data_IF_139303029484
#
_entry.id   IF_139303029484
#
_cell.length_a   1.000
_cell.length_b   1.000
_cell.length_c   1.000
_cell.angle_alpha   90.00
_cell.angle_beta   90.00
_cell.angle_gamma   90.00
#
_symmetry.space_group_name_H-M   'P 1'
#
loop_
_entity.id
_entity.type
_entity.pdbx_description
1 polymer ?
#
# COMPACT_ATOMS: atom_id res chain seq x y z
N UNK A 1 3.41 0.68 -52.48
CA UNK A 1 3.31 1.58 -52.12
C UNK A 1 3.73 1.67 -50.32
N UNK A 2 4.79 1.90 -50.05
CA UNK A 2 5.60 2.16 -48.37
C UNK A 2 4.42 2.91 -47.66
N UNK A 3 4.23 2.37 -46.60
CA UNK A 3 5.11 3.59 -45.60
C UNK A 3 5.31 2.99 -44.16
N UNK A 4 6.58 2.95 -44.25
CA UNK A 4 7.34 2.49 -42.41
C UNK A 4 7.41 3.82 -41.86
N UNK A 5 6.98 3.02 -40.61
CA UNK A 5 6.94 4.40 -39.48
C UNK A 5 7.68 3.53 -38.25
N UNK A 6 8.70 3.28 -37.92
CA UNK A 6 9.47 2.85 -36.74
C UNK A 6 8.66 3.24 -35.49
N UNK A 7 8.30 2.93 -34.38
CA UNK A 7 7.44 3.18 -33.41
C UNK A 7 8.95 2.37 -32.08
N UNK A 8 9.49 3.73 -31.83
CA UNK A 8 10.48 2.98 -30.65
C UNK A 8 9.73 2.74 -29.42
N UNK A 9 10.38 1.85 -29.70
CA UNK A 9 10.36 0.66 -28.19
C UNK A 9 11.62 1.87 -26.67
N UNK A 10 10.76 2.21 -26.29
CA UNK A 10 10.81 3.00 -24.83
C UNK A 10 9.83 3.41 -24.22
N UNK A 11 8.94 2.32 -23.99
CA UNK A 11 7.49 2.65 -22.80
C UNK A 11 8.04 1.75 -21.36
N UNK A 12 8.74 2.18 -20.60
CA UNK A 12 8.59 1.41 -19.89
C UNK A 12 7.82 1.95 -18.59
N UNK A 13 6.16 2.37 -19.05
CA UNK A 13 5.28 2.28 -18.29
C UNK A 13 4.84 1.24 -17.59
N UNK A 14 5.32 1.17 -16.10
CA UNK A 14 4.85 -0.02 -15.01
C UNK A 14 3.55 0.14 -14.78
N UNK A 15 2.71 0.19 -16.14
CA UNK A 15 1.32 -0.01 -16.27
C UNK A 15 0.60 -0.72 -15.17
N UNK A 16 0.59 -1.12 -13.93
CA UNK A 16 -0.46 -2.40 -13.65
C UNK A 16 -1.35 -2.49 -14.64
N UNK A 17 -1.47 -3.35 -15.07
CA UNK A 17 -2.86 -4.03 -16.30
C UNK A 17 -4.07 -3.87 -15.69
N UNK A 18 -5.14 -2.93 -15.73
CA UNK A 18 -6.07 -2.26 -14.88
C UNK A 18 -7.07 -3.91 -15.78
N UNK A 19 -7.63 -4.68 -15.56
CA UNK A 19 -8.76 -5.14 -15.60
C UNK A 19 -9.81 -4.40 -15.69
N UNK A 20 -10.50 -5.26 -16.63
CA UNK A 20 -12.11 -4.62 -16.99
C UNK A 20 -13.27 -3.73 -16.19
N UNK A 21 -13.64 -3.33 -16.46
CA UNK A 21 -14.92 -3.35 -14.86
C UNK A 21 -15.67 -4.02 -15.03
N UNK A 22 -16.04 -4.96 -16.30
CA UNK A 22 -16.67 -5.98 -16.52
C UNK A 22 -16.30 -7.51 -15.80
N UNK A 23 -15.16 -7.45 -15.90
CA UNK A 23 -13.90 -8.53 -15.05
C UNK A 23 -14.17 -9.15 -14.04
N UNK A 24 -13.96 -7.81 -13.30
CA UNK A 24 -13.98 -7.37 -11.92
C UNK A 24 -14.74 -7.95 -10.66
N UNK A 25 -16.01 -8.14 -11.62
CA UNK A 25 -17.41 -8.72 -10.75
C UNK A 25 -17.50 -7.41 -9.67
N UNK A 26 -18.05 -7.78 -8.24
CA UNK A 26 -18.77 -6.70 -7.55
C UNK A 26 -17.33 -6.13 -6.49
N UNK A 27 -16.60 -6.17 -7.11
CA UNK A 27 -15.23 -5.48 -6.65
C UNK A 27 -15.00 -6.09 -5.07
N UNK A 28 -14.79 -7.22 -4.75
CA UNK A 28 -14.45 -8.53 -3.92
C UNK A 28 -13.01 -8.27 -3.63
N UNK A 29 -12.60 -7.63 -2.50
CA UNK A 29 -11.35 -7.99 -2.61
C UNK A 29 -11.10 -8.70 -0.64
N UNK A 30 -10.86 -9.85 -0.93
CA UNK A 30 -10.63 -10.54 -0.02
C UNK A 30 -9.66 -9.99 1.13
N UNK A 31 -9.56 -9.13 2.74
CA UNK A 31 -8.78 -9.24 3.31
C UNK A 31 -8.24 -10.62 4.02
N UNK A 32 -6.66 -10.20 3.81
CA UNK A 32 -5.77 -11.44 4.08
C UNK A 32 -5.53 -11.58 5.62
N UNK A 33 -5.63 -12.82 6.17
CA UNK A 33 -6.28 -13.26 7.93
C UNK A 33 -4.97 -11.93 8.66
N UNK A 34 -3.78 -11.85 7.75
CA UNK A 34 -2.56 -11.64 8.34
C UNK A 34 -3.09 -10.32 8.73
N UNK A 35 -3.95 -9.45 8.05
CA UNK A 35 -3.96 -8.00 8.18
C UNK A 35 -5.12 -8.13 9.79
N UNK A 36 -6.17 -8.78 9.99
CA UNK A 36 -6.81 -8.89 11.15
C UNK A 36 -5.57 -9.56 12.37
N UNK A 37 -5.11 -9.95 12.13
CA UNK A 37 -3.98 -10.63 13.05
C UNK A 37 -3.10 -9.28 13.49
N UNK A 38 -2.73 -8.88 12.76
CA UNK A 38 -1.91 -7.17 12.52
C UNK A 38 -2.90 -6.68 13.73
N UNK A 39 -3.51 -6.14 13.44
CA UNK A 39 -4.70 -5.38 14.10
C UNK A 39 -5.16 -5.73 15.50
N UNK A 40 -5.50 -7.37 15.51
CA UNK A 40 -5.17 -7.75 16.85
C UNK A 40 -4.13 -7.93 17.90
N UNK A 41 -3.11 -8.30 17.41
CA UNK A 41 -2.03 -7.76 18.45
C UNK A 41 -1.64 -6.06 18.96
N UNK A 42 -2.42 -5.35 17.97
CA UNK A 42 -1.76 -3.77 18.59
C UNK A 42 -3.27 -3.37 19.32
N UNK A 43 -4.26 -4.13 19.08
CA UNK A 43 -5.54 -2.98 19.25
C UNK A 43 -6.89 -3.98 19.93
N UNK A 44 -6.70 -4.01 20.84
CA UNK A 44 -8.00 -4.21 21.94
C UNK A 44 -9.18 -3.72 21.42
N UNK A 45 -10.08 -5.03 21.03
CA UNK A 45 -11.33 -4.35 19.98
C UNK A 45 -12.37 -3.92 21.80
N UNK A 46 -13.50 -2.99 21.16
CA UNK A 46 -14.71 -3.15 22.00
C UNK A 46 -15.62 -3.79 22.76
N UNK A 47 -16.08 -4.07 23.66
CA UNK A 47 -16.71 -5.29 23.89
C UNK A 47 -18.01 -5.27 23.22
N UNK A 48 -18.75 -6.66 23.19
CA UNK A 48 -19.72 -7.21 22.52
C UNK A 48 -19.59 -7.48 21.09
N UNK A 49 -20.62 -7.51 20.29
CA UNK A 49 -20.31 -8.37 19.15
C UNK A 49 -19.62 -7.46 18.09
N UNK A 50 -19.23 -7.80 17.15
CA UNK A 50 -18.91 -7.10 15.98
C UNK A 50 -19.64 -7.45 14.81
N UNK A 51 -19.73 -6.25 14.27
CA UNK A 51 -20.30 -5.97 13.41
C UNK A 51 -19.64 -6.23 12.21
N UNK A 52 -19.83 -6.91 10.96
CA UNK A 52 -19.41 -7.11 9.58
C UNK A 52 -19.55 -6.68 8.80
N UNK A 53 -20.68 -5.61 7.78
CA UNK A 53 -21.51 -5.30 7.10
C UNK A 53 -21.50 -5.39 5.74
N UNK A 54 -20.37 -5.75 5.50
CA UNK A 54 -19.52 -6.16 3.83
C UNK A 54 -18.38 -7.24 4.22
N UNK A 55 -19.49 -8.38 4.62
CA UNK A 55 -18.61 -9.51 5.34
C UNK A 55 -17.44 -10.22 3.96
N UNK A 56 -18.59 -10.24 2.62
CA UNK A 56 -18.17 -10.89 1.68
C UNK A 56 -18.13 -12.50 1.81
N UNK A 57 -16.86 -13.16 1.86
CA UNK A 57 -16.52 -14.85 2.30
C UNK A 57 -16.55 -14.72 3.59
N UNK A 58 -16.54 -13.83 4.77
CA UNK A 58 -16.06 -13.80 6.20
C UNK A 58 -14.72 -14.11 6.36
N UNK A 59 -13.87 -13.31 5.50
CA UNK A 59 -12.20 -13.15 5.54
C UNK A 59 -12.07 -12.66 7.11
N UNK A 60 -12.40 -11.82 7.34
CA UNK A 60 -12.39 -11.12 8.41
C UNK A 60 -12.86 -11.56 9.58
N UNK A 61 -14.63 -11.88 9.72
CA UNK A 61 -15.48 -12.32 10.61
C UNK A 61 -14.49 -13.98 10.92
N UNK A 62 -13.98 -14.67 9.92
CA UNK A 62 -13.42 -16.05 10.41
C UNK A 62 -12.47 -15.76 11.41
N UNK A 63 -11.54 -14.79 10.94
CA UNK A 63 -10.52 -14.60 11.93
C UNK A 63 -10.89 -14.31 13.57
N UNK A 64 -11.55 -13.28 13.32
CA UNK A 64 -12.16 -12.50 14.67
C UNK A 64 -12.92 -13.86 15.50
N UNK A 65 -13.66 -14.84 14.71
CA UNK A 65 -13.81 -15.95 15.77
C UNK A 65 -13.42 -16.88 15.79
N UNK A 66 -12.07 -17.10 15.16
CA UNK A 66 -11.01 -17.99 16.13
C UNK A 66 -10.22 -17.26 16.95
N UNK A 67 -10.13 -15.94 17.18
CA UNK A 67 -10.21 -15.27 18.62
C UNK A 67 -10.79 -14.82 19.31
N UNK A 68 -12.19 -15.53 19.88
CA UNK A 68 -13.25 -15.51 20.25
C UNK A 68 -14.22 -14.30 20.53
N UNK A 69 -13.94 -14.01 19.50
CA UNK A 69 -14.90 -13.01 19.44
C UNK A 69 -16.35 -13.30 18.54
N UNK A 70 -17.62 -12.50 18.91
CA UNK A 70 -18.68 -12.53 18.45
C UNK A 70 -18.94 -12.03 17.40
N UNK A 71 -19.10 -12.22 16.21
CA UNK A 71 -19.76 -11.75 15.00
C UNK A 71 -20.71 -12.13 14.28
N UNK A 72 -21.56 -10.61 13.79
CA UNK A 72 -22.44 -10.89 12.87
C UNK A 72 -21.94 -10.34 11.47
N UNK A 73 -22.69 -11.08 11.16
CA UNK A 73 -21.94 -10.71 9.68
C UNK A 73 -23.36 -10.55 8.39
N UNK A 74 -23.04 -9.51 7.82
CA UNK A 74 -24.27 -9.19 6.76
C UNK A 74 -23.44 -8.60 5.50
N UNK A 75 -23.74 -8.90 3.97
CA UNK A 75 -23.31 -8.56 2.92
C UNK A 75 -24.63 -8.13 2.07
N UNK A 76 -24.46 -7.26 1.13
CA UNK A 76 -25.10 -6.66 -0.06
C UNK A 76 -25.62 -8.31 -1.04
N UNK A 77 -24.19 -9.03 -1.11
CA UNK A 77 -24.21 -9.96 -1.75
C UNK A 77 -24.51 -11.25 -1.63
N UNK A 78 -24.74 -12.11 -1.75
CA UNK A 78 -23.93 -13.56 -1.36
C UNK A 78 -23.28 -14.01 -1.86
N UNK A 79 -22.15 -14.50 -1.52
CA UNK A 79 -21.08 -15.58 -2.00
C UNK A 79 -21.04 -16.81 -1.89
N UNK A 80 -22.07 -17.40 -1.13
CA UNK A 80 -21.90 -18.58 -1.08
C UNK A 80 -21.31 -19.20 0.33
N UNK A 81 -20.25 -18.88 1.00
CA UNK A 81 -18.97 -19.22 1.78
C UNK A 81 -19.69 -19.05 3.53
N UNK A 82 -19.90 -18.37 3.79
CA UNK A 82 -20.84 -18.01 5.51
C UNK A 82 -22.57 -18.50 5.66
N UNK A 83 -23.08 -19.77 6.22
CA UNK A 83 -24.16 -19.57 5.99
C UNK A 83 -24.85 -18.85 7.26
N UNK A 84 -24.08 -18.21 8.46
CA UNK A 84 -24.78 -17.29 9.35
C UNK A 84 -24.36 -16.16 9.20
N UNK A 85 -24.19 -15.53 7.95
CA UNK A 85 -24.06 -14.46 7.19
C UNK A 85 -25.66 -14.07 7.01
N UNK A 86 -26.25 -12.90 7.03
CA UNK A 86 -27.04 -12.38 6.31
C UNK A 86 -27.09 -11.25 4.75
N UNK A 87 -27.36 -12.04 3.94
CA UNK A 87 -27.26 -11.33 2.53
C UNK A 87 -28.24 -10.82 2.08
N UNK A 88 -28.21 -9.82 1.10
CA UNK A 88 -29.01 -8.94 0.58
C UNK A 88 -29.75 -7.74 1.62
N UNK A 89 -28.25 -7.40 2.55
CA UNK A 89 -28.85 -6.44 3.44
C UNK A 89 -27.90 -5.11 2.40
N UNK A 90 -28.28 -4.07 2.08
CA UNK A 90 -27.90 -2.93 1.72
C UNK A 90 -27.47 -2.33 3.34
N UNK A 91 -25.86 -1.84 3.50
CA UNK A 91 -25.59 -1.43 4.56
C UNK A 91 -25.72 -0.11 5.07
N UNK A 92 -26.06 0.87 3.63
CA UNK A 92 -26.22 2.53 3.46
C UNK A 92 -27.66 2.42 3.87
N UNK A 93 -28.77 1.75 4.06
CA UNK A 93 -29.57 2.11 3.83
C UNK A 93 -30.50 1.38 5.21
N UNK A 94 -29.74 0.23 6.04
CA UNK A 94 -30.05 -0.21 7.56
C UNK A 94 -30.16 1.21 8.74
N UNK A 95 -30.77 0.95 9.45
CA UNK A 95 -31.22 1.97 10.21
C UNK A 95 -30.96 1.99 11.62
N UNK A 96 -30.21 0.45 12.37
CA UNK A 96 -30.48 -0.28 13.31
C UNK A 96 -29.46 -0.99 13.29
N UNK A 97 -28.74 -1.07 14.72
CA UNK A 97 -27.77 -1.90 15.08
C UNK A 97 -28.35 -3.54 15.47
N UNK A 98 -27.43 -4.22 14.48
CA UNK A 98 -27.80 -5.54 15.46
C UNK A 98 -27.49 -5.51 16.89
N UNK A 99 -28.59 -6.62 17.27
CA UNK A 99 -28.26 -6.64 19.12
C UNK A 99 -26.63 -6.98 20.21
N UNK A 100 -26.42 -5.91 20.52
CA UNK A 100 -25.10 -5.89 21.26
C UNK A 100 -24.19 -5.93 20.51
N UNK A 101 -23.96 -5.50 19.14
CA UNK A 101 -22.94 -4.92 18.73
C UNK A 101 -22.06 -3.79 19.52
N UNK A 102 -20.95 -3.76 19.83
CA UNK A 102 -20.18 -3.05 20.32
C UNK A 102 -19.21 -2.00 18.93
N UNK A 103 -18.86 -2.67 18.08
CA UNK A 103 -18.39 -2.05 17.05
C UNK A 103 -18.28 -2.64 15.45
N UNK A 104 -18.26 -1.80 14.34
CA UNK A 104 -18.11 -2.08 12.75
C UNK A 104 -16.81 -2.08 12.88
N UNK A 105 -16.81 -3.46 12.11
CA UNK A 105 -15.20 -3.32 11.90
C UNK A 105 -15.21 -4.00 9.97
N UNK A 106 -14.72 -3.72 9.41
CA UNK A 106 -15.17 -4.24 7.82
C UNK A 106 -13.78 -3.88 6.75
N UNK A 107 -13.55 -3.93 5.90
CA UNK A 107 -13.11 -3.90 4.74
C UNK A 107 -14.38 -3.25 3.64
N UNK A 108 -14.78 -1.93 3.11
CA UNK A 108 -15.89 -1.51 2.42
C UNK A 108 -15.45 -1.38 1.06
N UNK A 109 -16.13 -1.74 -0.13
CA UNK A 109 -16.22 -1.32 -0.68
C UNK A 109 -15.51 0.23 -0.94
N UNK A 110 -14.09 0.04 -1.84
CA UNK A 110 -13.38 1.29 -1.28
C UNK A 110 -13.76 2.70 -2.36
N UNK A 111 -14.83 2.71 -3.34
CA UNK A 111 -15.31 3.83 -3.87
C UNK A 111 -16.82 4.33 -2.89
N UNK A 112 -17.41 3.08 -1.90
CA UNK A 112 -17.80 3.85 -0.96
C UNK A 112 -17.64 4.63 0.50
N UNK A 113 -16.55 4.12 0.78
CA UNK A 113 -15.38 4.13 2.26
C UNK A 113 -15.98 5.28 2.60
N UNK A 114 -16.42 6.43 2.15
CA UNK A 114 -16.54 7.85 3.18
C UNK A 114 -18.25 7.35 3.39
N UNK A 115 -18.90 7.24 2.35
CA UNK A 115 -20.37 6.25 2.73
C UNK A 115 -20.50 5.83 3.90
N UNK A 116 -19.94 4.53 3.51
CA UNK A 116 -19.38 3.38 4.96
C UNK A 116 -19.15 3.93 6.40
N UNK A 117 -17.78 5.31 6.35
CA UNK A 117 -17.56 5.92 7.38
C UNK A 117 -18.46 6.59 8.07
N UNK A 118 -19.47 7.37 7.55
CA UNK A 118 -20.46 8.72 7.91
C UNK A 118 -21.60 7.78 8.57
N UNK A 119 -22.15 6.25 7.77
CA UNK A 119 -22.88 5.56 8.17
C UNK A 119 -22.57 4.93 9.56
N UNK A 120 -21.48 4.30 9.43
CA UNK A 120 -21.48 3.55 10.62
C UNK A 120 -21.37 4.01 11.68
N UNK A 121 -20.89 5.56 11.98
CA UNK A 121 -20.91 6.39 12.81
C UNK A 121 -21.94 7.04 13.36
N UNK A 122 -22.65 7.08 12.67
CA UNK A 122 -24.61 7.38 12.38
C UNK A 122 -25.10 5.94 13.85
N UNK A 123 -24.49 4.84 13.38
CA UNK A 123 -24.94 3.86 13.70
C UNK A 123 -24.50 3.29 15.07
N UNK A 124 -22.89 3.19 15.36
CA UNK A 124 -22.42 3.06 15.74
C UNK A 124 -20.68 3.84 16.41
N UNK A 125 -20.46 3.49 17.94
CA UNK A 125 -19.88 4.87 18.27
C UNK A 125 -18.04 4.03 18.00
N UNK A 126 -18.25 3.24 17.93
CA UNK A 126 -16.68 1.93 17.51
C UNK A 126 -16.80 2.26 16.01
N UNK A 127 -16.32 2.28 15.25
CA UNK A 127 -16.07 2.17 13.78
C UNK A 127 -14.51 1.99 13.64
N UNK A 128 -14.18 0.54 12.67
CA UNK A 128 -12.81 -0.13 12.27
C UNK A 128 -12.89 -0.40 10.84
N UNK A 129 -12.04 0.28 9.70
CA UNK A 129 -12.14 0.43 8.62
C UNK A 129 -10.52 -0.31 8.17
N UNK A 130 -10.91 -0.94 7.21
CA UNK A 130 -9.77 -1.22 6.30
C UNK A 130 -10.06 -0.29 5.16
N UNK A 131 -8.88 0.44 5.07
CA UNK A 131 -8.63 1.28 4.05
C UNK A 131 -7.47 1.33 3.12
N UNK A 132 -7.58 2.11 1.94
CA UNK A 132 -6.42 2.71 1.11
C UNK A 132 -5.33 3.72 1.50
N UNK A 133 -4.43 3.61 2.05
CA UNK A 133 -3.59 5.05 2.54
C UNK A 133 -4.10 5.79 2.13
N UNK A 134 -4.17 6.04 1.04
CA UNK A 134 -4.53 7.24 0.00
C UNK A 134 -6.16 7.80 1.01
N UNK A 135 -6.64 7.02 1.63
CA UNK A 135 -7.77 7.95 2.23
C UNK A 135 -7.61 8.55 2.98
N UNK A 136 -6.40 8.83 3.58
CA UNK A 136 -5.52 9.99 4.78
C UNK A 136 -5.06 11.25 4.03
N UNK A 137 -5.16 11.33 1.92
CA UNK A 137 -5.41 12.46 1.26
C UNK A 137 -6.58 12.90 0.75
N UNK A 138 -6.65 13.98 0.51
CA UNK A 138 -7.83 14.68 -0.42
C UNK A 138 -8.73 15.29 0.66
N UNK A 139 -8.78 16.59 0.84
CA UNK A 139 -9.67 17.86 1.10
C UNK A 139 -11.23 16.95 1.25
N UNK A 140 -11.78 16.60 -0.50
CA UNK A 140 -12.70 15.64 -0.05
C UNK A 140 -12.84 14.54 1.02
N UNK A 141 -12.75 14.50 2.44
CA UNK A 141 -12.20 13.32 3.24
C UNK A 141 -12.65 14.07 4.37
N UNK A 142 -11.81 15.91 4.55
CA UNK A 142 -11.86 15.89 5.98
C UNK A 142 -13.16 15.77 6.54
N UNK A 143 -14.41 15.99 6.08
CA UNK A 143 -15.51 16.02 7.15
C UNK A 143 -15.31 13.97 7.75
N UNK A 144 -14.78 13.04 7.37
CA UNK A 144 -15.03 12.00 7.95
C UNK A 144 -13.43 11.36 8.80
N UNK A 145 -12.51 12.61 7.95
CA UNK A 145 -10.93 12.40 8.95
C UNK A 145 -10.73 13.36 10.21
N UNK A 146 -11.43 14.85 10.01
CA UNK A 146 -10.98 15.73 11.35
C UNK A 146 -12.60 15.85 11.61
N UNK A 147 -13.58 15.96 11.37
CA UNK A 147 -15.12 15.97 11.89
C UNK A 147 -15.69 14.77 12.85
N UNK A 148 -15.33 13.54 12.37
CA UNK A 148 -16.32 12.28 12.94
C UNK A 148 -15.13 11.70 14.19
N UNK A 149 -14.14 12.32 14.83
CA UNK A 149 -13.50 11.78 16.10
C UNK A 149 -12.79 10.17 15.37
N UNK A 150 -11.60 10.99 14.60
CA UNK A 150 -10.59 10.12 14.12
C UNK A 150 -9.83 9.52 15.27
N UNK A 151 -9.24 8.56 15.84
CA UNK A 151 -8.88 7.74 16.89
C UNK A 151 -7.29 7.50 16.93
N UNK A 152 -7.57 6.48 15.75
CA UNK A 152 -6.03 5.65 15.03
C UNK A 152 -5.58 5.78 13.71
N UNK A 153 -5.00 5.53 13.27
CA UNK A 153 -4.19 5.14 11.93
C UNK A 153 -3.19 4.18 11.90
N UNK A 154 -3.76 2.70 11.78
CA UNK A 154 -2.58 1.68 11.49
C UNK A 154 -2.16 0.99 10.59
N UNK A 155 -0.62 1.72 9.97
CA UNK A 155 0.14 1.82 8.68
C UNK A 155 0.94 0.39 8.64
N UNK A 156 0.31 -0.06 7.83
CA UNK A 156 1.39 -1.58 7.40
C UNK A 156 2.69 -1.01 7.09
N UNK A 157 3.54 -1.78 7.20
CA UNK A 157 4.91 -1.73 7.44
C UNK A 157 5.29 -1.81 6.41
N UNK A 158 4.71 -3.33 5.50
CA UNK A 158 4.81 -3.96 4.38
C UNK A 158 3.80 -3.77 3.72
N UNK A 159 3.14 -3.81 2.47
CA UNK A 159 2.40 -4.40 1.52
C UNK A 159 1.88 -5.42 1.77
N UNK A 160 0.01 -5.36 2.38
CA UNK A 160 -0.22 -6.19 2.27
C UNK A 160 -0.74 -7.39 1.11
N UNK A 161 -0.40 -8.84 1.17
CA UNK A 161 -0.96 -9.50 -0.06
C UNK A 161 -2.22 -9.79 -0.43
N UNK A 162 -2.95 -8.92 -0.98
CA UNK A 162 -4.36 -8.76 -1.21
C UNK A 162 -4.67 -9.57 -2.36
N UNK A 163 -4.97 -10.29 -2.19
CA UNK A 163 -5.78 -11.34 -3.71
C UNK A 163 -6.40 -10.58 -4.00
N UNK A 164 -6.50 -10.42 -5.46
CA UNK A 164 -7.42 -9.58 -6.43
C UNK A 164 -8.69 -11.02 -6.79
N UNK A 165 -8.81 -11.93 -6.58
CA UNK A 165 -9.94 -12.71 -6.94
C UNK A 165 -9.45 -14.12 -6.01
N UNK A 166 -10.28 -14.50 -5.74
CA UNK A 166 -10.29 -15.92 -5.40
C UNK A 166 -10.29 -16.91 -6.79
N UNK A 167 -9.28 -17.51 -6.96
CA UNK A 167 -9.05 -18.38 -7.66
C UNK A 167 -7.79 -17.93 -8.97
N UNK A 168 -7.27 -17.17 -8.74
CA UNK A 168 -5.94 -16.09 -9.80
C UNK A 168 -4.99 -17.36 -9.43
N UNK A 169 -4.44 -18.01 -10.77
CA UNK A 169 -3.41 -18.90 -11.11
C UNK A 169 -2.52 -18.01 -11.33
N UNK A 170 -2.55 -16.70 -11.60
CA UNK A 170 -0.73 -15.72 -11.94
C UNK A 170 -0.27 -15.30 -10.96
N UNK A 171 0.78 -15.03 -11.51
CA UNK A 171 2.02 -14.16 -10.65
C UNK A 171 1.14 -13.50 -9.88
N UNK A 172 1.49 -13.74 -8.28
CA UNK A 172 1.52 -12.98 -7.01
C UNK A 172 2.08 -11.10 -7.79
N UNK A 173 1.31 -10.53 -8.07
CA UNK A 173 1.39 -8.92 -8.11
C UNK A 173 1.52 -8.31 -6.97
N UNK A 174 2.86 -7.43 -7.15
CA UNK A 174 3.04 -6.59 -6.24
C UNK A 174 2.21 -5.61 -5.80
N UNK A 175 1.14 -5.94 -4.99
CA UNK A 175 -0.30 -4.95 -5.44
C UNK A 175 0.62 -3.42 -4.79
N UNK A 176 0.75 -2.89 -5.84
CA UNK A 176 1.17 -1.09 -5.56
C UNK A 176 0.53 -0.21 -4.47
N UNK A 177 -0.75 -0.43 -3.92
CA UNK A 177 -1.78 -0.04 -2.87
C UNK A 177 -1.52 -0.20 -1.19
N UNK A 178 -1.05 0.64 -1.10
CA UNK A 178 -0.62 0.79 0.39
C UNK A 178 -1.98 0.13 1.43
N UNK A 179 -2.17 -0.05 2.45
CA UNK A 179 -3.15 -0.20 3.59
C UNK A 179 -3.02 0.22 4.53
N UNK A 180 -4.25 0.65 5.46
CA UNK A 180 -4.33 0.92 6.82
C UNK A 180 -5.57 0.32 7.44
N UNK A 181 -5.57 -0.03 8.96
CA UNK A 181 -6.21 -0.16 9.70
C UNK A 181 -6.84 1.48 10.10
N UNK A 182 -7.83 2.02 10.12
CA UNK A 182 -8.62 3.27 10.76
C UNK A 182 -9.75 3.08 11.52
N UNK A 183 -9.10 3.18 13.00
CA UNK A 183 -10.41 3.70 14.01
C UNK A 183 -10.91 5.11 14.05
N UNK A 184 -11.88 4.77 14.48
CA UNK A 184 -12.69 5.88 14.84
C UNK A 184 -13.95 5.42 16.17
N UNK A 185 -14.19 6.79 16.86
CA UNK A 185 -14.56 6.69 18.16
C UNK A 185 -15.18 7.93 17.67
N UNK A 186 -16.82 7.65 17.74
CA UNK A 186 -17.75 8.64 18.02
C UNK A 186 -17.53 9.44 19.03
N UNK A 187 -17.29 11.15 19.38
CA UNK A 187 -17.04 11.69 20.50
C UNK A 187 -15.72 11.83 20.49
N UNK A 188 -14.72 11.03 20.02
CA UNK A 188 -13.64 11.59 20.34
C UNK A 188 -13.00 12.73 19.89
N UNK A 189 -12.09 13.70 20.44
CA UNK A 189 -11.69 15.11 20.53
C UNK A 189 -9.95 14.85 20.70
N UNK A 190 -9.08 14.10 21.14
CA UNK A 190 -8.19 13.88 20.95
C UNK A 190 -7.26 13.82 19.52
N UNK A 191 -6.25 13.84 19.87
CA UNK A 191 -5.13 14.03 18.54
C UNK A 191 -5.22 12.54 18.22
N UNK A 192 -5.37 12.44 16.25
CA UNK A 192 -5.06 11.01 16.01
C UNK A 192 -3.69 10.71 16.20
N UNK A 193 -3.79 9.15 17.30
CA UNK A 193 -2.73 8.42 17.17
C UNK A 193 -2.13 7.44 15.93
N UNK A 194 -1.00 7.78 15.37
CA UNK A 194 -0.49 7.27 14.31
C UNK A 194 0.32 6.00 14.33
N UNK A 195 0.59 4.84 14.54
CA UNK A 195 1.04 3.48 14.62
C UNK A 195 1.18 2.48 13.27
N UNK A 196 2.93 2.42 13.17
CA UNK A 196 3.12 1.46 12.15
C UNK A 196 3.30 -0.02 12.53
N UNK A 197 2.37 -0.78 11.83
CA UNK A 197 1.91 -2.38 12.52
C UNK A 197 2.32 -3.29 11.30
N UNK A 198 3.24 -4.54 11.85
CA UNK A 198 3.67 -5.30 10.88
C UNK A 198 2.53 -6.58 10.83
N UNK A 199 2.60 -7.28 9.69
CA UNK A 199 1.38 -8.37 9.66
C UNK A 199 2.41 -9.70 9.39
N UNK A 200 3.56 -9.91 9.37
CA UNK A 200 4.48 -10.98 9.34
C UNK A 200 4.52 -11.12 11.12
N UNK A 201 4.62 -12.12 11.45
CA UNK A 201 4.86 -12.55 12.66
C UNK A 201 5.93 -12.14 13.76
N UNK A 202 6.65 -11.83 13.40
CA UNK A 202 7.98 -10.86 13.76
C UNK A 202 7.34 -9.49 14.38
N UNK A 203 7.43 -9.02 15.11
CA UNK A 203 7.64 -8.59 16.05
C UNK A 203 6.98 -6.80 16.01
N UNK A 204 6.18 -6.57 16.28
CA UNK A 204 6.33 -5.16 17.23
C UNK A 204 7.72 -4.83 18.02
N UNK A 205 8.84 -4.97 17.66
CA UNK A 205 10.22 -4.83 17.99
C UNK A 205 10.11 -3.28 17.65
N UNK A 206 10.21 -2.20 19.05
CA UNK A 206 10.32 -1.15 18.82
C UNK A 206 11.67 -0.94 18.02
N UNK A 207 11.51 0.22 16.95
CA UNK A 207 12.80 0.30 16.09
C UNK A 207 14.36 0.27 16.89
N UNK A 208 14.57 -0.29 16.76
CA UNK A 208 16.09 -0.11 17.31
C UNK A 208 16.40 0.41 16.09
N UNK A 209 16.88 1.97 16.81
CA UNK A 209 17.98 3.10 16.70
C UNK A 209 19.08 2.80 16.53
N UNK A 210 19.36 1.63 15.29
CA UNK A 210 20.12 1.15 14.80
C UNK A 210 20.52 0.55 13.42
N UNK A 211 21.21 1.35 12.81
CA UNK A 211 21.93 1.35 11.61
C UNK A 211 20.66 1.68 10.17
N UNK A 212 20.66 2.71 9.88
CA UNK A 212 20.69 3.05 8.90
C UNK A 212 21.45 2.68 8.05
N UNK A 213 21.22 1.79 7.18
CA UNK A 213 21.78 1.28 5.97
C UNK A 213 22.86 -0.51 6.41
N UNK A 214 21.47 -1.12 5.90
CA UNK A 214 22.75 -2.67 5.56
C UNK A 214 23.74 -1.92 5.01
N UNK A 215 24.67 -2.23 5.51
CA UNK A 215 26.33 -2.03 4.81
C UNK A 215 26.41 -3.27 3.66
N UNK A 216 26.04 -2.61 2.65
CA UNK A 216 25.96 -3.06 1.05
C UNK A 216 26.89 -4.03 0.81
N UNK A 217 27.26 -5.30 1.36
CA UNK A 217 28.27 -5.98 1.07
C UNK A 217 28.74 -5.04 -0.24
N UNK A 218 29.81 -4.74 -0.62
CA UNK A 218 30.56 -4.25 -1.91
C UNK A 218 30.22 -2.52 -2.38
N UNK A 219 29.67 -2.27 -1.27
CA UNK A 219 30.04 -0.47 -1.47
C UNK A 219 31.28 0.20 -1.06
N UNK A 220 32.12 -0.81 -1.57
CA UNK A 220 33.07 0.13 -1.65
C UNK A 220 32.86 1.93 -2.40
N UNK A 221 33.83 2.78 -2.06
CA UNK A 221 33.57 4.37 -2.20
C UNK A 221 32.62 4.25 -3.83
N UNK A 222 32.43 3.84 -4.66
CA UNK A 222 31.83 3.60 -6.21
C UNK A 222 30.42 4.18 -5.95
N UNK A 223 29.89 3.84 -4.33
CA UNK A 223 28.17 3.91 -5.06
C UNK A 223 27.39 5.66 -4.78
N UNK A 224 28.59 6.67 -4.79
CA UNK A 224 28.15 7.86 -4.59
C UNK A 224 28.73 8.45 -6.14
N UNK A 225 28.91 8.04 -7.22
CA UNK A 225 29.21 8.54 -8.40
C UNK A 225 27.69 8.54 -9.56
N UNK A 226 26.98 9.68 -9.20
CA UNK A 226 26.06 9.89 -10.03
C UNK A 226 26.63 10.50 -11.56
N UNK A 227 25.19 9.67 -12.34
CA UNK A 227 25.61 10.10 -13.70
C UNK A 227 25.81 10.69 -14.33
N UNK A 228 26.61 11.24 -14.62
CA UNK A 228 27.19 12.80 -15.18
C UNK A 228 28.47 12.73 -15.65
N UNK A 229 28.40 14.42 -15.69
CA UNK A 229 30.25 15.19 -16.21
C UNK A 229 30.95 15.23 -14.85
N UNK A 230 30.46 14.94 -13.72
CA UNK A 230 31.51 14.99 -12.55
C UNK A 230 32.81 14.25 -12.67
N UNK A 231 33.78 15.03 -12.34
CA UNK A 231 35.19 13.83 -12.14
C UNK A 231 35.03 12.68 -11.90
N UNK A 232 34.95 12.07 -10.65
CA UNK A 232 34.78 10.57 -10.15
C UNK A 232 34.71 9.59 -11.51
N UNK A 233 33.63 10.65 -11.57
CA UNK A 233 32.33 9.01 -12.62
C UNK A 233 32.96 9.41 -13.98
N UNK A 234 33.64 10.43 -14.38
CA UNK A 234 34.36 10.91 -16.03
C UNK A 234 35.64 9.80 -15.88
N UNK A 235 36.39 9.98 -14.55
CA UNK A 235 37.90 9.11 -14.38
C UNK A 235 37.52 7.69 -13.87
N UNK A 236 36.43 7.09 -14.06
CA UNK A 236 36.02 5.51 -13.87
C UNK A 236 35.72 5.09 -14.77
N UNK A 237 35.30 6.27 -15.71
CA UNK A 237 34.97 5.37 -17.29
C UNK A 237 36.06 6.11 -18.13
N UNK A 238 37.01 6.23 -18.14
CA UNK A 238 38.18 6.65 -19.11
C UNK A 238 39.16 5.68 -18.47
N UNK A 239 38.91 5.22 -17.27
CA UNK A 239 39.92 4.27 -16.73
C UNK A 239 39.09 2.48 -17.41
N UNK A 240 38.10 2.63 -17.28
CA UNK A 240 36.91 1.51 -18.21
C UNK A 240 37.73 1.49 -19.45
N UNK A 241 37.30 2.96 -20.19
CA UNK A 241 37.77 2.64 -21.58
C UNK A 241 39.07 2.69 -22.17
N UNK A 242 40.47 2.76 -21.44
CA UNK A 242 41.38 2.55 -21.23
C UNK A 242 41.78 3.99 -21.66
N UNK A 243 41.62 4.99 -21.39
CA UNK A 243 42.18 5.97 -21.67
C UNK A 243 42.99 6.82 -20.97
N UNK A 244 44.16 6.51 -21.14
CA UNK A 244 45.11 7.03 -19.69
C UNK A 244 45.24 8.16 -20.58
N UNK A 245 45.87 9.14 -21.71
CA UNK A 245 45.75 9.99 -22.17
C UNK A 245 45.01 11.32 -21.45
N UNK A 246 43.55 11.09 -21.29
CA UNK A 246 42.56 11.60 -20.95
C UNK A 246 42.57 12.01 -19.17
N UNK A 247 43.01 10.77 -18.56
CA UNK A 247 42.86 10.19 -16.96
C UNK A 247 43.88 11.41 -16.57
N UNK A 248 45.30 11.63 -17.44
CA UNK A 248 46.04 12.37 -16.72
C UNK A 248 45.81 14.08 -16.92
N UNK A 249 45.22 13.99 -18.44
CA UNK A 249 44.97 15.35 -18.38
C UNK A 249 43.64 15.94 -17.19
N UNK A 250 42.99 15.17 -17.11
CA UNK A 250 41.53 15.83 -15.91
C UNK A 250 42.36 15.47 -14.60
N UNK A 251 43.56 14.54 -14.24
CA UNK A 251 43.72 14.53 -12.93
C UNK A 251 45.03 15.89 -12.90
N UNK A 252 45.75 16.47 -13.41
CA UNK A 252 46.49 17.56 -14.04
C UNK A 252 45.56 18.79 -13.70
N UNK A 253 44.43 18.95 -14.25
CA UNK A 253 43.69 19.83 -14.27
C UNK A 253 43.51 20.60 -15.47
N UNK A 254 44.66 19.83 -16.76
CA UNK A 254 44.57 20.14 -17.70
C UNK A 254 43.55 19.91 -18.71
N UNK A 255 42.28 19.49 -18.47
CA UNK A 255 41.30 18.91 -19.50
C UNK A 255 40.13 18.86 -17.86
N UNK A 256 38.64 19.75 -17.98
CA UNK A 256 37.79 19.40 -17.44
C UNK A 256 37.20 18.20 -17.81
N UNK A 257 36.44 17.49 -16.62
CA UNK A 257 35.62 16.19 -16.61
C UNK A 257 34.94 16.27 -17.78
N UNK A 258 34.46 17.39 -18.21
CA UNK A 258 33.03 18.16 -19.38
C UNK A 258 34.15 17.38 -21.01
N UNK A 259 34.85 18.24 -20.80
CA UNK A 259 35.89 18.13 -22.04
C UNK A 259 36.43 17.11 -22.03
N UNK A 260 36.91 15.77 -21.45
CA UNK A 260 37.37 14.83 -21.63
C UNK A 260 36.51 13.65 -22.12
N UNK A 261 34.42 14.00 -21.70
CA UNK A 261 33.26 13.26 -22.12
C UNK A 261 33.58 13.52 -23.30
N UNK A 262 33.39 15.01 -23.87
CA UNK A 262 33.30 15.46 -25.47
C UNK A 262 34.61 14.73 -26.22
N UNK A 263 35.59 14.87 -25.71
CA UNK A 263 37.34 14.20 -26.64
C UNK A 263 36.79 12.66 -27.04
N UNK A 264 36.04 12.17 -25.94
CA UNK A 264 35.75 10.21 -26.66
C UNK A 264 34.48 10.36 -27.40
N UNK A 265 33.75 11.02 -27.51
CA UNK A 265 32.62 10.93 -28.44
C UNK A 265 33.16 11.37 -29.97
N UNK A 266 34.27 12.43 -29.73
CA UNK A 266 34.67 13.03 -31.27
C UNK A 266 35.41 11.92 -32.06
N UNK A 267 35.55 10.85 -31.69
CA UNK A 267 36.28 9.91 -32.11
C UNK A 267 35.82 8.45 -32.91
N UNK A 268 34.27 8.80 -32.49
CA UNK A 268 33.53 7.58 -33.06
C UNK A 268 32.56 8.16 -34.10
N UNK A 269 33.12 9.11 -34.70
CA UNK A 269 32.56 9.96 -36.37
C UNK A 269 33.52 10.18 -37.27
N UNK A 270 34.96 9.34 -36.80
CA UNK A 270 35.93 9.38 -38.22
C UNK A 270 36.31 7.81 -38.01
N UNK A 271 35.82 6.93 -38.21
CA UNK A 271 35.93 5.63 -39.09
C UNK A 271 34.65 4.89 -39.86
#
# INVERSE_FOLDING_TARGET
>A
MMDDKGKSMLDHSCQAQRHSHAERGHDLYETPAVAVEALLRVLALPSGAIWEPACGRGAIANVLRAHGHRVVCSDLIDYGADSTAIYGVDFLKTTELPADVGCILTNPPFKLINKFIDHALQLCPNVIMLARLALLESERRSSVLEARGLRRVLIFRKRLPMMHRDGWQGKRGNNGMAFCWVQWRRGYQGEPVLRRISWEDDRDRAPTLGRHGRPNKGSQVGSQIKRGANRPYVLARLRRDGRADLIEKVESGALSARGALAAMTDKQTSR
#
